data_IF_997294850624
#
_entry.id   IF_997294850624
#
_cell.length_a   1.000
_cell.length_b   1.000
_cell.length_c   1.000
_cell.angle_alpha   90.00
_cell.angle_beta   90.00
_cell.angle_gamma   90.00
#
_symmetry.space_group_name_H-M   'P 1'
#
loop_
_entity.id
_entity.type
_entity.pdbx_description
1 polymer ?
#
# COMPACT_ATOMS: atom_id res chain seq x y z
N UNK A 1 -9.07 -2.26 13.01
CA UNK A 1 -8.36 -1.90 12.57
C UNK A 1 -7.75 -3.06 11.20
N UNK A 2 -6.68 -2.81 10.43
CA UNK A 2 -6.80 -3.90 9.78
C UNK A 2 -5.40 -4.39 9.88
N UNK A 3 -4.72 -5.16 9.91
CA UNK A 3 -3.55 -5.96 10.06
C UNK A 3 -3.06 -6.75 9.00
N UNK A 4 -1.75 -7.06 8.57
CA UNK A 4 -0.85 -7.99 7.25
C UNK A 4 -1.30 -9.35 8.44
N UNK A 5 -1.29 -10.20 7.75
CA UNK A 5 -1.26 -11.26 8.03
C UNK A 5 -0.05 -12.49 7.66
N UNK A 6 0.42 -11.59 6.96
CA UNK A 6 1.96 -12.26 6.32
C UNK A 6 2.73 -11.53 6.19
N UNK A 7 3.48 -11.35 5.34
CA UNK A 7 4.84 -11.46 5.50
C UNK A 7 4.78 -9.54 4.52
N UNK A 8 4.93 -8.40 4.87
CA UNK A 8 4.93 -7.12 3.92
C UNK A 8 5.86 -7.42 2.69
N UNK A 9 6.37 -8.20 1.98
CA UNK A 9 7.04 -8.37 1.07
C UNK A 9 5.97 -9.17 0.14
N UNK A 10 5.34 -10.27 0.58
CA UNK A 10 4.23 -10.75 -0.20
C UNK A 10 3.11 -9.63 -1.08
N UNK A 11 3.20 -8.72 -0.52
CA UNK A 11 2.22 -7.39 -1.34
C UNK A 11 2.66 -6.97 -2.17
N UNK A 12 3.78 -6.97 -2.78
CA UNK A 12 4.76 -6.89 -3.82
C UNK A 12 3.54 -7.80 -5.03
N UNK A 13 3.10 -8.95 -5.11
CA UNK A 13 2.38 -9.68 -6.03
C UNK A 13 1.17 -8.86 -6.06
N UNK A 14 0.72 -7.96 -5.28
CA UNK A 14 -0.38 -7.26 -5.57
C UNK A 14 0.13 -5.64 -6.45
N UNK A 15 0.62 -5.75 -6.48
CA UNK A 15 1.50 -4.37 -7.00
C UNK A 15 1.96 -3.07 -6.11
N UNK A 16 2.14 -3.03 -5.07
CA UNK A 16 2.86 -2.57 -3.55
C UNK A 16 4.05 -2.52 -3.56
N UNK A 17 4.89 -1.50 -3.70
CA UNK A 17 6.14 -1.22 -3.79
C UNK A 17 6.63 -0.72 -2.99
N UNK A 18 7.64 -1.22 -2.59
CA UNK A 18 8.63 -0.75 -1.14
C UNK A 18 8.78 0.70 -0.60
N UNK A 19 8.78 0.96 -0.14
CA UNK A 19 8.51 2.64 0.57
C UNK A 19 9.92 3.47 0.47
N UNK A 20 10.18 4.42 0.46
CA UNK A 20 11.45 5.26 0.20
C UNK A 20 12.11 5.29 1.69
N UNK A 21 13.68 5.49 1.61
CA UNK A 21 13.80 5.84 3.21
C UNK A 21 13.41 4.82 3.62
N UNK A 22 13.78 5.23 4.98
CA UNK A 22 13.65 4.42 6.53
C UNK A 22 11.96 3.77 6.65
N UNK A 23 11.00 4.09 6.04
CA UNK A 23 10.18 3.20 6.14
C UNK A 23 10.37 2.16 5.11
N UNK A 24 11.27 1.86 3.85
CA UNK A 24 11.38 0.72 3.51
C UNK A 24 12.02 -0.11 4.34
N UNK A 25 13.37 0.35 4.73
CA UNK A 25 14.26 -0.05 5.94
C UNK A 25 13.10 -1.29 7.10
N UNK A 26 12.06 -0.44 7.59
CA UNK A 26 11.21 -1.48 8.27
C UNK A 26 10.18 -1.88 7.60
N UNK A 27 10.56 -2.48 6.61
CA UNK A 27 9.28 -3.13 5.38
C UNK A 27 8.14 -2.63 5.59
N UNK A 28 7.89 -1.64 5.12
CA UNK A 28 6.57 -0.68 4.52
C UNK A 28 6.69 -0.60 3.15
N UNK A 29 5.46 -1.26 2.70
CA UNK A 29 5.43 -1.04 1.36
C UNK A 29 3.86 -0.18 1.00
N UNK A 30 3.91 0.67 -0.08
CA UNK A 30 2.57 1.27 -0.45
C UNK A 30 1.86 0.95 -1.87
N UNK A 31 0.63 1.25 -2.31
CA UNK A 31 0.64 1.15 -3.49
C UNK A 31 -0.67 2.66 -3.74
N UNK A 32 -0.19 3.03 -4.80
CA UNK A 32 -1.04 5.19 -5.28
C UNK A 32 -2.13 4.11 -5.83
N UNK A 33 -3.62 4.58 -5.84
CA UNK A 33 -4.67 4.73 -6.68
C UNK A 33 -4.82 5.97 -7.33
N UNK A 34 -5.35 5.83 -8.44
CA UNK A 34 -5.50 7.11 -9.24
C UNK A 34 -6.77 7.43 -8.81
N UNK A 35 -8.10 7.11 -8.28
CA UNK A 35 -9.71 7.34 -8.01
C UNK A 35 -9.25 8.05 -6.42
N UNK A 36 -9.82 9.04 -6.26
CA UNK A 36 -9.56 9.70 -4.80
C UNK A 36 -8.15 10.37 -4.14
N UNK A 37 -7.45 10.21 -5.31
CA UNK A 37 -5.90 10.06 -4.62
C UNK A 37 -5.45 9.52 -3.23
N UNK A 38 -6.01 8.14 -3.14
CA UNK A 38 -5.60 7.40 -1.84
C UNK A 38 -4.66 6.40 -2.19
N UNK A 39 -3.91 6.36 -0.78
CA UNK A 39 -2.73 5.03 -0.99
C UNK A 39 -2.99 4.36 0.08
N UNK A 40 -2.86 3.29 -0.46
CA UNK A 40 -2.74 1.88 0.86
C UNK A 40 -0.88 2.01 1.28
N UNK A 41 -1.22 1.69 2.38
CA UNK A 41 -0.10 1.66 3.20
C UNK A 41 -0.20 0.26 4.13
N UNK A 42 1.12 -0.57 4.23
CA UNK A 42 1.17 -1.65 4.79
C UNK A 42 2.33 -1.44 5.49
N UNK A 43 2.48 -1.90 6.69
CA UNK A 43 4.37 -2.30 7.73
C UNK A 43 3.80 -3.20 8.27
N UNK A 44 4.87 -4.40 9.06
CA UNK A 44 4.61 -5.74 10.02
C UNK A 44 3.38 -5.32 10.71
N UNK A 45 2.77 -4.00 11.67
CA UNK A 45 2.07 -4.05 12.41
C UNK A 45 0.22 -3.72 12.20
N UNK A 46 0.57 -2.55 10.45
CA UNK A 46 -0.54 -1.94 10.09
C UNK A 46 -0.85 -1.91 9.09
N UNK A 47 -2.31 -1.82 8.62
CA UNK A 47 -2.55 -1.60 7.21
C UNK A 47 -3.33 -0.80 7.40
N UNK A 48 -3.42 0.67 6.24
CA UNK A 48 -3.76 1.89 6.29
C UNK A 48 -4.01 2.28 5.14
N UNK A 49 -5.10 3.63 4.86
CA UNK A 49 -5.46 4.08 3.88
C UNK A 49 -5.29 5.63 3.61
N UNK A 50 -4.29 6.48 3.43
CA UNK A 50 -3.98 7.89 3.58
C UNK A 50 -4.20 8.37 2.04
N UNK A 51 -4.39 9.66 2.23
CA UNK A 51 -4.33 10.65 0.80
C UNK A 51 -2.93 11.11 0.82
N UNK A 52 -2.43 10.55 -0.45
CA UNK A 52 -1.18 10.85 -0.82
C UNK A 52 -0.70 12.16 -1.30
N UNK A 53 0.08 13.13 -1.30
CA UNK A 53 0.69 13.96 -2.23
C UNK A 53 1.79 13.76 -2.92
N UNK A 54 2.41 14.68 -3.47
CA UNK A 54 3.95 14.66 -4.24
C UNK A 54 5.34 14.54 -3.20
N UNK A 55 4.85 15.21 -2.38
CA UNK A 55 5.67 15.45 -1.42
C UNK A 55 6.07 14.55 -0.31
N UNK A 56 5.46 13.24 -0.75
CA UNK A 56 4.79 12.50 0.80
C UNK A 56 6.66 11.38 0.35
N UNK A 57 7.23 11.57 1.79
CA UNK A 57 8.11 11.10 2.17
C UNK A 57 8.25 8.97 1.41
N UNK A 58 7.13 8.57 1.41
CA UNK A 58 6.95 7.08 1.77
C UNK A 58 6.92 6.70 -0.05
N UNK A 59 6.89 7.05 -0.76
CA UNK A 59 6.76 7.31 -2.31
C UNK A 59 7.86 7.88 -3.27
N UNK A 60 7.96 6.99 -4.13
CA UNK A 60 8.96 7.45 -5.39
C UNK A 60 7.99 7.83 -6.43
N UNK A 61 8.12 9.36 -6.38
CA UNK A 61 7.92 10.10 -7.61
C UNK A 61 7.38 9.67 -8.57
N UNK A 62 8.47 9.63 -9.46
CA UNK A 62 8.49 9.39 -10.74
C UNK A 62 7.52 7.90 -10.98
N UNK A 63 7.61 6.68 -10.42
CA UNK A 63 6.84 6.08 -10.39
C UNK A 63 5.10 6.15 -10.28
N UNK A 64 4.63 7.00 -8.97
CA UNK A 64 3.82 7.21 -8.66
C UNK A 64 2.69 7.93 -9.42
N UNK A 65 3.60 8.89 -10.18
CA UNK A 65 2.51 10.26 -11.57
C UNK A 65 2.47 9.07 -12.66
N UNK A 66 3.05 7.93 -12.94
CA UNK A 66 2.49 7.40 -14.10
C UNK A 66 2.09 5.99 -13.95
N UNK A 67 1.85 5.45 -12.87
CA UNK A 67 1.45 4.24 -12.97
C UNK A 67 0.74 3.59 -11.42
N UNK A 68 -0.19 4.70 -11.59
CA UNK A 68 -1.13 4.64 -10.30
C UNK A 68 -1.89 3.52 -10.85
N UNK A 69 -3.08 3.07 -10.30
CA UNK A 69 -3.87 1.80 -9.90
C UNK A 69 -4.75 2.14 -10.42
N UNK A 70 -5.83 1.73 -11.26
CA UNK A 70 -7.30 2.35 -11.81
C UNK A 70 -8.31 1.73 -11.16
N UNK A 71 -7.79 0.68 -10.11
CA UNK A 71 -8.80 -0.28 -9.03
C UNK A 71 -9.04 0.88 -8.19
N UNK A 72 -10.20 0.80 -7.81
CA UNK A 72 -11.08 1.71 -6.32
C UNK A 72 -9.72 0.78 -5.23
N UNK A 73 -9.79 1.54 -3.86
CA UNK A 73 -8.99 1.12 -3.03
C UNK A 73 -9.55 -0.29 -2.42
N UNK A 74 -10.94 0.03 -1.93
CA UNK A 74 -11.91 -0.91 -1.45
C UNK A 74 -11.64 -2.03 -2.24
N UNK A 75 -11.99 -1.94 -3.65
CA UNK A 75 -11.41 -3.42 -4.42
C UNK A 75 -10.10 -3.99 -4.33
N UNK A 76 -9.36 -3.05 -4.02
CA UNK A 76 -7.69 -3.61 -3.73
C UNK A 76 -7.77 -4.34 -2.30
N UNK A 77 -8.62 -3.51 -0.74
CA UNK A 77 -8.89 -4.01 0.23
C UNK A 77 -9.45 -5.60 0.20
N UNK A 78 -10.10 -5.48 -0.70
CA UNK A 78 -11.35 -6.66 -1.04
C UNK A 78 -10.65 -7.99 -1.75
N UNK A 79 -9.67 -7.41 -2.41
CA UNK A 79 -8.43 -8.71 -2.79
C UNK A 79 -7.74 -9.15 -1.76
N UNK A 80 -7.23 -7.92 -0.92
CA UNK A 80 -5.97 -8.36 0.02
C UNK A 80 -6.83 -9.35 0.98
N UNK A 81 -8.32 -9.22 1.31
CA UNK A 81 -8.79 -10.39 2.15
C UNK A 81 -9.19 -11.65 1.96
N UNK A 82 -9.43 -11.19 0.18
CA UNK A 82 -9.96 -12.55 -0.35
C UNK A 82 -8.51 -13.58 -0.44
N UNK A 83 -7.66 -12.90 -0.54
CA UNK A 83 -6.45 -13.68 -0.60
C UNK A 83 -5.58 -14.23 0.60
N UNK A 84 -6.43 -13.86 2.12
CA UNK A 84 -6.04 -14.00 3.80
C UNK A 84 -4.43 -13.42 3.78
N UNK A 85 -4.43 -12.04 3.24
CA UNK A 85 -3.46 -11.35 3.30
C UNK A 85 -3.48 -10.05 4.69
N UNK A 86 -4.62 -10.01 4.93
CA UNK A 86 -5.42 -9.42 5.62
C UNK A 86 -6.27 -9.44 6.96
N UNK A 87 -6.62 -8.60 8.30
CA UNK A 87 -7.01 -9.47 8.92
C UNK A 87 -7.99 -8.00 9.69
N UNK A 88 -8.44 -8.21 10.43
CA UNK A 88 -9.52 -7.48 11.63
C UNK A 88 -8.32 -7.63 12.67
N UNK A 89 -8.16 -6.23 13.69
CA UNK A 89 -7.63 -6.32 14.83
C UNK A 89 -8.14 -6.22 15.66
#
# INVERSE_FOLDING_TARGET
MLIPKVKTKEFEKFGFKKCKGEYGKNNCYYLCVARGAKMLFVSPIMFDVNDWKNNDPRIHKDVNCRYRDHRTYLDIIYQLIKADMLESA
#
